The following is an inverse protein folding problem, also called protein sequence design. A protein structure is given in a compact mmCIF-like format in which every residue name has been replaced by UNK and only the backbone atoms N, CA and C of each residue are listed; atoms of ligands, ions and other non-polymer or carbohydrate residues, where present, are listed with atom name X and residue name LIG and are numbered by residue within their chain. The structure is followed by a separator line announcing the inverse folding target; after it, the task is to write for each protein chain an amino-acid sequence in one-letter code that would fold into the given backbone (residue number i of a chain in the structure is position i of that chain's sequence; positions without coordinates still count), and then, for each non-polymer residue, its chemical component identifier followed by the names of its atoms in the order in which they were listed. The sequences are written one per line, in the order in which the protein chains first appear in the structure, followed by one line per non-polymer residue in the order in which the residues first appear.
data_IF_571626629289
#
_entry.id   IF_571626629289
#
_cell.length_a   1.000
_cell.length_b   1.000
_cell.length_c   1.000
_cell.angle_alpha   90.00
_cell.angle_beta   90.00
_cell.angle_gamma   90.00
#
_symmetry.space_group_name_H-M   'P 1'
#
loop_
_entity.id
_entity.type
_entity.pdbx_description
1 polymer ?
#
# COMPACT_ATOMS: atom_id res chain seq x y z
N UNK A 1 -20.75 -3.03 -4.66
CA UNK A 1 -20.59 -2.05 -5.33
C UNK A 1 -19.12 -1.79 -5.98
N UNK A 2 -18.76 -1.44 -7.43
CA UNK A 2 -17.51 -0.73 -7.76
C UNK A 2 -17.71 0.47 -8.32
N UNK A 3 -16.55 1.65 -8.32
CA UNK A 3 -16.76 2.85 -8.65
C UNK A 3 -15.44 3.01 -9.62
N UNK A 4 -15.79 3.28 -10.92
CA UNK A 4 -14.53 3.16 -12.13
C UNK A 4 -13.94 4.40 -11.59
N UNK A 5 -13.83 5.73 -10.87
CA UNK A 5 -13.38 6.52 -10.57
C UNK A 5 -12.03 6.13 -9.49
N UNK A 6 -12.93 4.99 -8.74
CA UNK A 6 -11.92 4.71 -8.05
C UNK A 6 -10.88 3.55 -8.38
N UNK A 7 -11.19 3.10 -8.97
CA UNK A 7 -10.13 2.19 -9.97
C UNK A 7 -8.86 2.79 -10.54
N UNK A 8 -9.66 4.04 -11.69
CA UNK A 8 -8.29 4.60 -12.38
C UNK A 8 -7.97 5.48 -11.55
N UNK A 9 -8.74 6.04 -10.15
CA UNK A 9 -7.23 6.29 -9.38
C UNK A 9 -6.46 5.39 -9.00
N UNK A 10 -6.58 4.33 -8.78
CA UNK A 10 -5.75 2.98 -8.08
C UNK A 10 -4.83 2.68 -9.96
N UNK A 11 -5.70 2.85 -10.62
CA UNK A 11 -4.29 3.00 -11.99
C UNK A 11 -3.50 4.04 -11.89
N UNK A 12 -3.88 5.36 -11.77
CA UNK A 12 -2.98 6.40 -11.59
C UNK A 12 -1.57 5.91 -10.42
N UNK A 13 -2.17 5.55 -9.55
CA UNK A 13 -1.20 5.01 -7.87
C UNK A 13 -0.30 3.90 -8.28
N UNK A 14 -0.80 2.92 -9.07
CA UNK A 14 -0.02 1.95 -9.35
C UNK A 14 1.02 2.16 -10.85
N UNK A 15 0.93 2.94 -11.46
CA UNK A 15 1.95 4.04 -12.50
C UNK A 15 2.91 4.67 -11.36
N UNK A 16 2.27 5.82 -10.74
CA UNK A 16 2.99 6.37 -9.61
C UNK A 16 4.34 5.05 -8.58
N UNK A 17 3.57 4.59 -8.52
CA UNK A 17 4.30 3.15 -7.60
C UNK A 17 5.62 2.43 -8.70
N UNK A 18 5.38 2.08 -9.22
CA UNK A 18 6.43 1.61 -10.44
C UNK A 18 7.60 2.48 -10.94
N UNK A 19 7.09 4.13 -10.88
CA UNK A 19 7.91 5.04 -11.43
C UNK A 19 8.57 5.37 -9.57
N UNK A 20 8.02 5.30 -8.49
CA UNK A 20 8.75 5.52 -7.42
C UNK A 20 9.76 4.01 -7.20
N UNK A 21 9.13 3.28 -6.94
CA UNK A 21 9.91 1.58 -7.18
C UNK A 21 11.13 1.83 -8.07
N UNK A 22 11.15 2.21 -9.12
CA UNK A 22 12.28 2.42 -9.90
C UNK A 22 13.17 3.50 -9.79
N UNK A 23 12.95 4.62 -8.83
CA UNK A 23 13.72 5.38 -8.65
C UNK A 23 14.31 4.90 -7.63
N UNK A 24 13.75 4.57 -6.56
CA UNK A 24 14.42 3.91 -5.70
C UNK A 24 15.40 2.52 -5.64
N UNK A 25 14.98 1.43 -6.31
CA UNK A 25 16.03 0.46 -7.01
C UNK A 25 17.38 1.12 -7.63
N UNK A 26 17.09 2.46 -8.68
CA UNK A 26 18.27 2.82 -8.92
C UNK A 26 19.28 3.91 -7.74
N UNK A 27 18.64 4.28 -6.76
CA UNK A 27 19.43 4.80 -5.54
C UNK A 27 19.51 3.53 -4.30
N UNK A 28 19.13 2.06 -4.68
CA UNK A 28 19.56 1.40 -3.84
C UNK A 28 20.90 0.60 -4.18
N UNK A 29 20.81 1.08 -5.86
CA UNK A 29 22.05 0.63 -6.43
C UNK A 29 23.23 1.35 -6.70
N UNK A 30 23.16 2.95 -5.72
CA UNK A 30 24.00 3.83 -5.95
C UNK A 30 24.11 4.34 -7.26
N UNK A 31 23.26 4.24 -8.64
CA UNK A 31 23.02 5.21 -9.29
C UNK A 31 22.53 6.28 -9.84
N UNK A 32 21.20 6.59 -8.74
CA UNK A 32 21.13 7.73 -8.66
C UNK A 32 21.03 8.16 -7.03
N UNK A 33 20.98 9.63 -6.21
CA UNK A 33 20.93 10.09 -5.13
C UNK A 33 19.40 10.30 -4.89
N UNK A 34 18.76 9.86 -3.48
CA UNK A 34 17.26 10.08 -3.45
C UNK A 34 17.69 10.74 -2.18
N UNK A 35 17.20 12.01 -1.83
CA UNK A 35 17.67 12.94 -0.33
C UNK A 35 16.51 13.24 0.28
N UNK A 36 15.88 13.26 1.00
CA UNK A 36 14.64 13.62 1.84
C UNK A 36 14.55 14.78 1.81
N UNK A 37 13.21 15.18 1.05
CA UNK A 37 12.52 16.39 0.81
C UNK A 37 12.42 16.38 -1.01
N UNK A 38 13.52 15.74 -1.68
CA UNK A 38 13.49 15.92 -2.82
C UNK A 38 12.34 15.25 -3.57
N UNK A 39 11.85 15.75 -4.66
CA UNK A 39 10.50 15.38 -5.71
C UNK A 39 10.37 14.03 -5.68
N UNK A 40 11.46 13.12 -6.09
CA UNK A 40 11.25 11.11 -5.88
C UNK A 40 11.06 10.93 -4.16
N UNK A 41 11.13 11.76 -3.22
CA UNK A 41 10.74 11.49 -1.93
C UNK A 41 9.21 12.09 -1.82
N UNK A 42 8.64 12.96 -2.53
CA UNK A 42 7.59 12.98 -1.94
C UNK A 42 6.95 12.50 -3.03
N UNK A 43 7.23 11.88 -3.83
CA UNK A 43 6.35 11.55 -5.12
C UNK A 43 6.19 9.78 -4.57
N UNK A 44 7.28 9.56 -3.98
CA UNK A 44 7.08 8.05 -2.70
C UNK A 44 5.81 8.15 -1.68
N UNK A 45 5.73 8.96 -1.04
CA UNK A 45 5.02 9.38 0.03
C UNK A 45 3.68 9.63 -0.68
N UNK A 46 3.02 10.43 -1.56
CA UNK A 46 2.19 10.46 -1.78
C UNK A 46 1.45 9.30 -2.83
N UNK A 47 2.78 8.70 -3.32
CA UNK A 47 2.15 7.29 -3.90
C UNK A 47 1.63 6.25 -2.57
N UNK A 48 2.04 6.03 -2.06
CA UNK A 48 1.81 5.48 -0.45
C UNK A 48 0.79 5.79 -0.06
N UNK A 49 0.30 7.35 0.15
CA UNK A 49 -0.82 7.73 0.60
C UNK A 49 -2.02 7.51 -0.03
N UNK A 50 -1.96 7.67 -1.38
CA UNK A 50 -2.83 7.15 -2.24
C UNK A 50 -3.25 5.98 -1.84
N UNK A 51 -2.28 4.64 -2.35
CA UNK A 51 -2.54 3.50 -2.51
C UNK A 51 -3.24 3.26 -1.17
N UNK A 52 -3.09 3.19 0.34
CA UNK A 52 -3.61 3.06 1.44
C UNK A 52 -5.02 3.68 1.59
N UNK A 53 -4.90 4.97 1.10
CA UNK A 53 -6.35 5.44 1.49
C UNK A 53 -6.88 5.35 0.84
N UNK A 54 -6.66 4.87 -0.75
CA UNK A 54 -7.78 4.39 -1.78
C UNK A 54 -8.49 2.56 -1.70
N UNK A 55 -7.44 2.20 -1.04
CA UNK A 55 -7.74 0.79 -0.05
C UNK A 55 -8.42 0.96 0.75
N UNK A 56 -8.60 2.11 1.98
CA UNK A 56 -9.26 2.88 2.49
C UNK A 56 -11.11 2.83 2.03
N UNK A 57 -11.02 3.84 0.88
CA UNK A 57 -11.82 3.87 0.12
C UNK A 57 -12.96 3.04 -0.31
N UNK A 58 -12.22 1.78 -0.66
CA UNK A 58 -12.67 0.93 -1.11
C UNK A 58 -13.49 0.04 -0.27
N UNK A 59 -12.53 -0.44 1.19
CA UNK A 59 -12.70 -1.12 2.37
C UNK A 59 -14.46 -0.57 2.65
N UNK A 60 -14.78 0.57 3.17
CA UNK A 60 -16.16 1.08 3.22
C UNK A 60 -17.04 0.87 2.12
N UNK A 61 -16.89 1.23 0.91
CA UNK A 61 -17.64 0.94 0.19
C UNK A 61 -17.70 -0.55 -0.34
N UNK A 62 -17.18 -1.49 -0.19
CA UNK A 62 -17.39 -2.55 -0.38
C UNK A 62 -18.20 -3.68 1.43
N UNK A 63 -18.20 -2.79 2.26
CA UNK A 63 -18.84 -3.20 3.64
C UNK A 63 -20.08 -2.17 4.07
N UNK A 64 -20.29 -1.31 2.92
CA UNK A 64 -21.39 -0.15 3.02
C UNK A 64 -22.88 -1.11 3.28
N UNK A 65 -23.17 -1.99 2.18
CA UNK A 65 -24.71 -3.03 2.03
C UNK A 65 -24.52 -4.13 2.91
N UNK A 66 -23.89 -5.22 2.84
CA UNK A 66 -23.05 -6.06 3.30
C UNK A 66 -21.83 -6.04 4.58
N UNK A 67 -21.99 -6.07 5.59
CA UNK A 67 -21.12 -6.20 6.63
C UNK A 67 -20.67 -7.96 6.79
N UNK A 68 -20.10 -8.52 6.23
CA UNK A 68 -19.88 -9.90 6.52
C UNK A 68 -18.74 -9.66 6.87
N UNK A 69 -18.80 -10.53 7.80
CA UNK A 69 -16.85 -10.96 8.34
C UNK A 69 -16.16 -12.06 6.96
N UNK A 70 -16.96 -12.83 7.07
CA UNK A 70 -16.11 -13.86 6.38
C UNK A 70 -15.78 -13.63 4.87
N UNK A 71 -16.55 -12.12 4.09
CA UNK A 71 -15.76 -11.48 3.06
C UNK A 71 -14.46 -10.67 3.47
N UNK A 72 -14.27 -9.98 4.58
CA UNK A 72 -13.03 -9.23 5.42
C UNK A 72 -12.32 -10.74 5.24
N UNK A 73 -12.43 -11.90 6.36
CA UNK A 73 -11.54 -13.01 6.65
C UNK A 73 -10.93 -13.26 4.92
N UNK A 74 -11.53 -13.64 4.17
CA UNK A 74 -11.15 -14.29 3.22
C UNK A 74 -10.41 -13.05 1.89
N UNK A 75 -10.55 -11.74 2.07
CA UNK A 75 -9.78 -10.65 1.75
C UNK A 75 -8.70 -11.15 2.65
N UNK A 76 -8.18 -10.70 3.56
CA UNK A 76 -7.44 -10.99 4.78
C UNK A 76 -6.28 -12.12 4.50
N UNK A 77 -6.93 -13.31 3.95
CA UNK A 77 -6.14 -14.50 4.17
C UNK A 77 -5.57 -14.39 2.53
N UNK A 78 -6.46 -13.61 1.68
CA UNK A 78 -5.52 -13.43 0.27
C UNK A 78 -4.30 -12.47 0.41
N UNK A 79 -4.33 -11.68 1.23
CA UNK A 79 -3.22 -10.25 1.32
C UNK A 79 -2.21 -10.56 2.22
N UNK A 80 -2.25 -11.96 3.56
CA UNK A 80 -1.51 -12.58 4.32
C UNK A 80 -0.49 -13.44 3.17
N UNK A 81 -1.54 -14.63 2.58
CA UNK A 81 -0.31 -15.28 1.82
C UNK A 81 0.63 -14.34 0.84
N UNK A 82 0.05 -13.23 -0.06
CA UNK A 82 0.93 -12.49 -0.56
C UNK A 82 1.90 -11.54 0.10
N UNK A 83 1.70 -11.56 1.37
CA UNK A 83 2.78 -10.57 2.45
C UNK A 83 3.61 -11.73 2.62
N UNK A 84 3.38 -12.51 3.52
CA UNK A 84 4.57 -14.22 3.54
C UNK A 84 5.03 -14.82 1.95
N UNK A 85 4.87 -14.74 0.72
CA UNK A 85 5.53 -15.37 -0.36
C UNK A 85 6.39 -13.72 -0.45
N UNK A 86 6.46 -12.35 -0.56
CA UNK A 86 7.05 -11.32 -0.62
C UNK A 86 8.24 -11.15 0.50
N UNK A 87 7.73 -11.74 1.80
CA UNK A 87 8.50 -11.64 2.67
C UNK A 87 9.32 -12.76 2.83
N UNK A 88 9.18 -14.03 2.51
CA UNK A 88 9.93 -15.14 2.09
C UNK A 88 10.91 -15.14 0.23
N UNK A 89 10.22 -13.89 -0.31
CA UNK A 89 11.27 -13.45 -1.79
C UNK A 89 12.18 -12.51 -1.39
N UNK A 90 11.28 -12.15 -0.38
CA UNK A 90 12.85 -10.53 0.09
C UNK A 90 13.88 -11.30 0.76
N UNK A 91 13.71 -12.01 2.00
CA UNK A 91 14.10 -12.91 2.50
C UNK A 91 15.38 -13.48 1.88
N UNK A 92 14.77 -13.85 0.93
CA UNK A 92 16.21 -15.20 0.13
C UNK A 92 17.02 -14.30 -0.62
N UNK A 93 16.64 -13.07 -1.13
CA UNK A 93 17.37 -12.15 -2.02
C UNK A 93 18.35 -10.91 -1.47
N UNK A 94 17.88 -10.59 -0.25
CA UNK A 94 18.40 -9.65 0.49
C UNK A 94 17.83 -9.80 2.44
N UNK A 95 18.91 -10.57 3.01
CA UNK A 95 18.57 -11.19 4.20
C UNK A 95 18.44 -10.21 5.11
N UNK A 96 19.26 -9.24 4.79
CA UNK A 96 19.74 -7.83 5.98
C UNK A 96 18.33 -6.96 5.72
N UNK A 97 17.44 -6.74 4.77
CA UNK A 97 16.73 -5.91 4.73
C UNK A 97 15.33 -6.34 4.20
N UNK A 98 14.82 -7.78 4.28
CA UNK A 98 14.04 -8.20 3.72
C UNK A 98 12.21 -7.84 4.16
N UNK A 99 11.64 -7.48 4.08
CA UNK A 99 10.10 -7.04 4.20
C UNK A 99 9.54 -8.09 5.27
N UNK A 100 9.65 -7.25 6.60
CA UNK A 100 8.69 -8.01 7.90
C UNK A 100 7.64 -7.44 8.13
N UNK A 101 7.03 -6.11 7.59
CA UNK A 101 5.91 -5.37 7.83
C UNK A 101 5.95 -4.58 6.52
N UNK A 102 5.69 -4.88 5.34
CA UNK A 102 5.19 -3.86 4.15
C UNK A 102 3.49 -3.85 4.09
N UNK A 103 3.45 -3.36 2.64
CA UNK A 103 2.27 -2.82 2.52
C UNK A 103 0.97 -3.74 2.85
N UNK A 104 1.48 -5.23 2.40
CA UNK A 104 0.22 -6.39 2.74
C UNK A 104 -0.15 -6.39 3.62
N UNK A 105 0.81 -6.69 4.73
CA UNK A 105 0.95 -6.49 5.90
C UNK A 105 0.02 -6.06 6.63
N UNK A 106 0.16 -4.31 5.93
CA UNK A 106 -0.55 -3.21 6.87
C UNK A 106 -2.28 -3.78 6.27
N UNK A 107 -2.08 -3.68 4.86
CA UNK A 107 -3.42 -3.85 4.74
C UNK A 107 -4.61 -4.95 5.42
N UNK A 108 -3.74 -5.90 5.50
CA UNK A 108 -4.25 -7.68 6.11
C UNK A 108 -4.82 -7.25 7.27
N UNK A 109 -3.65 -6.11 7.95
CA UNK A 109 -4.09 -5.48 9.80
C UNK A 109 -5.46 -5.22 9.66
N UNK A 110 -4.93 -3.60 8.81
CA UNK A 110 -5.99 -2.82 8.27
C UNK A 110 -7.50 -3.69 8.15
N UNK A 111 -7.79 -4.10 7.61
CA UNK A 111 -8.96 -4.90 7.34
C UNK A 111 -9.78 -5.94 8.13
N UNK A 112 -8.76 -6.29 8.97
CA UNK A 112 -9.49 -6.81 10.73
C UNK A 112 -9.81 -6.00 11.36
N UNK A 113 -8.81 -4.49 11.51
CA UNK A 113 -8.74 -4.22 12.60
C UNK A 113 -9.85 -2.76 12.59
N UNK A 114 -9.96 -2.63 11.15
CA UNK A 114 -10.95 -1.39 10.50
C UNK A 114 -12.47 -2.44 10.70
N UNK A 115 -12.53 -3.44 11.20
CA UNK A 115 -13.97 -3.88 10.38
C UNK A 115 -15.09 -3.42 11.43
N UNK A 116 -15.10 -3.41 13.05
CA UNK A 116 -16.16 -2.69 13.47
C UNK A 116 -16.19 -0.70 13.80
N UNK A 117 -15.32 -1.18 12.68
CA UNK A 117 -15.30 1.07 12.66
C UNK A 117 -16.11 1.28 11.12
N UNK A 118 -15.92 0.08 10.37
CA UNK A 118 -16.35 0.72 8.75
C UNK A 118 -17.75 0.92 8.80
N UNK A 119 -18.88 0.68 10.08
CA UNK A 119 -20.15 1.16 10.42
C UNK A 119 -20.26 2.00 11.21
N UNK A 120 -19.21 2.49 11.20
CA UNK A 120 -18.96 3.74 12.55
C UNK A 120 -18.33 4.92 11.89
N UNK A 121 -18.48 5.35 10.53
CA UNK A 121 -17.41 5.93 9.59
C UNK A 121 -17.10 7.50 10.56
N UNK A 122 -17.59 8.02 11.40
CA UNK A 122 -17.00 9.00 11.87
C UNK A 122 -15.66 8.62 13.19
N UNK A 123 -16.25 7.81 13.79
CA UNK A 123 -15.56 6.96 14.98
C UNK A 123 -13.91 6.73 14.35
N UNK A 124 -14.11 5.61 12.72
CA UNK A 124 -12.75 5.62 11.79
C UNK A 124 -12.24 7.18 11.60
N UNK A 125 -12.83 7.80 11.30
CA UNK A 125 -12.21 9.13 10.58
C UNK A 125 -11.57 9.83 12.25
N UNK A 126 -11.90 9.88 13.70
CA UNK A 126 -11.64 10.44 14.61
C UNK A 126 -10.67 9.61 14.91
N UNK A 127 -10.47 8.04 15.09
CA UNK A 127 -9.43 7.42 15.76
C UNK A 127 -8.45 7.22 14.99
N UNK A 128 -8.37 7.60 13.58
CA UNK A 128 -7.33 7.60 11.98
C UNK A 128 -6.62 9.16 12.37
N UNK A 129 -7.73 10.21 12.30
CA UNK A 129 -6.58 11.53 13.27
C UNK A 129 -5.83 10.76 14.16
N UNK A 130 -5.98 10.59 15.24
CA UNK A 130 -5.35 9.62 16.78
C UNK A 130 -4.59 9.29 16.20
N UNK A 131 -4.81 8.43 15.33
CA UNK A 131 -3.68 7.32 14.79
C UNK A 131 -1.83 7.74 13.69
N UNK A 132 -2.82 9.40 13.64
CA UNK A 132 -1.77 10.57 12.74
C UNK A 132 -0.80 11.40 13.96
N UNK A 133 -1.60 11.84 14.80
CA UNK A 133 -0.91 12.82 15.57
C UNK A 133 -0.31 12.08 16.88
N UNK A 134 -0.79 10.82 17.31
CA UNK A 134 -0.06 10.40 18.41
C UNK A 134 0.26 9.18 18.37
N UNK A 135 1.67 9.33 18.21
CA UNK A 135 2.45 7.99 18.00
C UNK A 135 2.70 7.12 18.89
N UNK A 136 2.06 5.51 18.35
CA UNK A 136 2.23 4.05 18.81
C UNK A 136 3.26 4.12 19.73
N UNK A 137 3.12 3.46 20.52
CA UNK A 137 4.57 3.06 21.43
C UNK A 137 5.59 2.13 20.54
N UNK A 138 6.64 2.38 20.38
CA UNK A 138 7.35 2.19 19.21
C UNK A 138 8.93 1.03 20.41
N UNK A 139 9.10 -0.02 19.65
CA UNK A 139 9.60 -1.30 20.11
C UNK A 139 10.66 -1.52 18.48
N UNK A 140 11.77 -1.73 18.54
CA UNK A 140 12.61 -2.56 17.59
C UNK A 140 12.17 -3.79 17.37
N UNK A 141 11.78 -4.81 18.61
CA UNK A 141 10.90 -6.40 18.82
C UNK A 141 10.02 -6.44 18.11
N UNK A 142 9.28 -5.36 17.70
CA UNK A 142 7.79 -5.25 17.54
C UNK A 142 7.81 -5.03 15.55
N UNK A 143 8.57 -4.91 15.34
CA UNK A 143 8.68 -4.74 13.64
C UNK A 143 8.00 -5.73 12.81
N UNK A 144 7.46 -6.57 13.50
CA UNK A 144 6.29 -7.81 12.61
C UNK A 144 5.37 -6.97 12.84
N UNK A 145 4.94 -6.74 13.83
CA UNK A 145 3.61 -5.74 14.21
C UNK A 145 3.37 -4.80 13.65
N UNK A 146 4.74 -3.69 12.70
CA UNK A 146 4.36 -2.89 12.65
C UNK A 146 4.24 -1.44 13.77
N UNK A 147 5.17 -1.92 14.44
CA UNK A 147 5.12 -0.65 15.34
C UNK A 147 6.18 -0.05 15.98
N UNK A 148 7.60 -0.27 14.98
CA UNK A 148 9.06 0.20 15.03
C UNK A 148 8.58 1.49 14.25
N UNK A 149 9.08 2.96 14.69
CA UNK A 149 9.47 3.71 14.09
C UNK A 149 10.99 3.96 13.52
N UNK A 150 12.22 3.18 13.87
CA UNK A 150 13.42 3.43 13.81
C UNK A 150 13.77 2.57 12.51
N UNK A 151 14.98 3.58 11.38
CA UNK A 151 15.74 3.04 10.68
C UNK A 151 16.30 1.75 10.78
N UNK A 152 15.38 0.77 10.98
CA UNK A 152 16.07 -0.51 10.53
C UNK A 152 15.54 -0.86 8.82
N UNK A 153 16.77 -1.50 8.14
CA UNK A 153 16.89 -1.70 6.89
C UNK A 153 15.98 -2.61 6.81
N UNK A 154 15.01 -2.24 5.75
CA UNK A 154 13.20 -2.88 4.69
C UNK A 154 13.51 -2.39 3.66
N UNK A 155 13.27 -3.03 2.78
CA UNK A 155 13.19 -2.49 1.28
C UNK A 155 11.26 -1.99 1.08
N UNK A 156 10.46 -2.50 1.69
CA UNK A 156 9.12 -2.11 2.36
C UNK A 156 9.21 -2.20 3.74
N UNK A 157 8.93 -1.12 3.94
CA UNK A 157 8.15 -1.32 6.12
C UNK A 157 7.36 0.08 5.72
N UNK A 158 5.82 -0.38 6.20
CA UNK A 158 4.50 0.33 6.38
C UNK A 158 3.94 -0.03 8.21
N UNK A 159 4.85 1.20 9.09
CA UNK A 159 4.39 1.00 10.19
C UNK A 159 2.95 1.54 10.47
N UNK A 160 2.23 0.72 11.20
CA UNK A 160 1.02 1.23 11.96
C UNK A 160 0.63 2.72 11.94
N UNK A 161 1.68 3.32 12.41
CA UNK A 161 1.57 4.90 12.37
C UNK A 161 2.48 5.43 11.58
N UNK A 162 1.82 6.28 10.52
CA UNK A 162 0.77 6.83 10.19
C UNK A 162 -0.33 5.78 9.96
N UNK A 163 0.26 4.91 8.86
CA UNK A 163 -0.59 4.52 7.63
C UNK A 163 -2.03 3.64 8.00
N UNK A 164 -2.14 3.23 9.14
CA UNK A 164 -3.03 2.87 9.66
C UNK A 164 -4.00 3.94 9.82
N UNK A 165 -3.49 5.08 10.56
CA UNK A 165 -4.48 6.53 10.46
C UNK A 165 -4.88 6.84 8.96
N UNK A 166 -4.30 7.00 7.74
CA UNK A 166 -4.49 7.19 6.55
C UNK A 166 -5.41 6.22 6.15
N UNK A 167 -5.35 5.25 6.32
CA UNK A 167 -6.35 4.32 6.46
C UNK A 167 -8.06 4.63 6.65
N UNK A 168 -7.97 4.79 8.23
CA UNK A 168 -9.10 5.10 8.78
C UNK A 168 -9.32 6.32 8.48
N UNK A 169 -8.93 7.51 8.22
CA UNK A 169 -9.16 8.77 8.07
C UNK A 169 -10.60 8.74 6.49
N UNK A 170 -9.93 7.67 5.32
CA UNK A 170 -10.33 6.97 4.39
C UNK A 170 -11.49 6.71 4.08
N UNK A 171 -11.91 5.76 5.15
CA UNK A 171 -13.00 5.23 5.46
C UNK A 171 -13.94 6.19 5.93
N UNK A 172 -13.72 7.53 6.47
CA UNK A 172 -14.70 8.36 7.29
C UNK A 172 -14.98 9.25 5.83
N UNK A 173 -13.48 9.84 4.97
CA UNK A 173 -14.36 10.35 4.01
C UNK A 173 -14.67 9.16 3.53
N UNK A 174 -14.97 8.30 2.92
CA UNK A 174 -15.72 7.69 1.61
C UNK A 174 -17.11 8.05 1.70
N UNK A 175 -17.50 7.70 3.35
CA UNK A 175 -18.93 7.92 3.56
C UNK A 175 -19.26 8.84 3.76
N UNK A 176 -18.51 10.08 3.49
CA UNK A 176 -19.09 11.77 3.24
C UNK A 176 -19.12 11.85 1.80
N UNK A 177 -18.25 11.52 0.84
CA UNK A 177 -17.87 11.81 -0.48
C UNK A 177 -18.86 11.11 -1.61
N UNK A 178 -19.16 9.28 -0.53
CA UNK A 178 -20.04 8.66 -1.42
C UNK A 178 -21.30 7.97 -0.45
N UNK A 179 -21.99 8.66 -0.28
CA UNK A 179 -22.71 8.19 0.55
C UNK A 179 -23.91 7.71 0.20
N UNK A 180 -24.54 7.67 -1.11
CA UNK A 180 -25.13 6.72 -1.57
C UNK A 180 -24.42 5.79 -2.63
N UNK A 181 -22.61 5.87 -2.50
CA UNK A 181 -22.09 5.00 -3.54
C UNK A 181 -22.08 4.83 -4.67
N UNK A 182 -22.42 5.92 -5.11
CA UNK A 182 -22.52 6.08 -6.62
C UNK A 182 -21.27 7.01 -7.17
N UNK A 183 -21.08 6.84 -8.39
CA UNK A 183 -19.88 7.53 -9.08
C UNK A 183 -20.02 9.14 -8.56
N UNK A 184 -18.99 10.04 -8.48
CA UNK A 184 -19.36 11.37 -8.54
C UNK A 184 -19.26 11.73 -9.64
N UNK A 185 -18.83 11.46 -10.89
CA UNK A 185 -18.21 11.33 -12.28
C UNK A 185 -19.31 10.81 -13.39
N UNK A 186 -19.90 10.99 -14.36
CA UNK A 186 -20.64 10.34 -15.06
C UNK A 186 -20.05 10.11 -16.02
N UNK A 187 -18.80 9.83 -16.46
CA UNK A 187 -17.42 10.05 -16.93
C UNK A 187 -17.06 8.33 -17.79
N UNK A 188 -16.87 8.15 -19.19
CA UNK A 188 -16.37 6.48 -19.68
C UNK A 188 -15.18 6.90 -19.19
N UNK A 189 -14.78 6.35 -18.58
CA UNK A 189 -13.26 6.00 -18.20
C UNK A 189 -12.77 5.35 -19.40
N UNK A 190 -11.69 5.46 -19.57
CA UNK A 190 -10.48 4.25 -20.65
C UNK A 190 -10.53 2.91 -20.00
N UNK A 191 -11.27 2.10 -20.99
CA UNK A 191 -10.79 0.08 -20.28
C UNK A 191 -9.74 -0.12 -19.26
N UNK A 192 -8.33 -0.01 -20.51
CA UNK A 192 -6.94 -0.29 -20.21
C UNK A 192 -6.66 0.42 -18.61
N UNK A 193 -7.58 1.37 -18.55
CA UNK A 193 -6.90 2.22 -16.91
C UNK A 193 -7.78 1.47 -15.55
N UNK A 194 -9.03 1.23 -16.51
CA UNK A 194 -9.79 0.50 -15.23
C UNK A 194 -9.35 -0.83 -15.27
N UNK A 195 -8.71 -1.48 -16.14
CA UNK A 195 -8.23 -3.15 -16.05
C UNK A 195 -6.82 -2.71 -15.05
N UNK A 196 -6.13 -2.42 -14.84
CA UNK A 196 -5.08 -1.90 -14.24
C UNK A 196 -5.21 -1.54 -12.92
N UNK A 197 -6.46 -0.97 -12.44
CA UNK A 197 -7.22 -0.53 -11.43
C UNK A 197 -7.74 -1.49 -10.61
N UNK A 198 -8.20 -2.59 -11.26
CA UNK A 198 -9.08 -3.40 -10.72
C UNK A 198 -7.69 -4.63 -10.60
N UNK A 199 -6.58 -5.00 -11.32
CA UNK A 199 -5.65 -6.10 -10.86
C UNK A 199 -4.43 -5.53 -10.09
N UNK A 200 -4.24 -4.10 -9.32
CA UNK A 200 -3.36 -3.61 -8.93
C UNK A 200 -2.73 -4.57 -7.49
N UNK A 201 -3.14 -5.12 -6.84
CA UNK A 201 -2.66 -6.72 -5.89
C UNK A 201 -1.74 -7.59 -7.15
N UNK A 202 -2.50 -7.87 -7.70
CA UNK A 202 -1.60 -8.95 -9.05
C UNK A 202 -0.45 -7.93 -9.66
N UNK A 203 -0.28 -6.99 -9.97
CA UNK A 203 0.81 -6.04 -10.57
C UNK A 203 1.66 -5.67 -9.87
N UNK A 204 1.39 -5.29 -7.95
CA UNK A 204 2.01 -4.76 -7.05
C UNK A 204 2.62 -5.63 -6.63
N UNK A 205 2.28 -7.53 -6.95
CA UNK A 205 3.03 -8.53 -6.21
C UNK A 205 4.60 -8.57 -7.27
N UNK A 206 4.12 -8.48 -8.53
CA UNK A 206 5.14 -9.10 -9.72
C UNK A 206 5.67 -7.89 -10.20
N UNK A 207 5.63 -6.45 -9.62
CA UNK A 207 6.40 -5.59 -10.24
C UNK A 207 7.76 -5.36 -10.02
N UNK A 208 8.10 -5.69 -8.74
CA UNK A 208 9.75 -5.77 -8.36
C UNK A 208 10.35 -6.70 -9.08
N UNK A 209 9.95 -8.17 -8.94
CA UNK A 209 10.83 -8.48 -9.80
C UNK A 209 10.85 -8.15 -11.48
N UNK A 210 9.92 -7.48 -11.79
CA UNK A 210 10.18 -6.97 -13.47
C UNK A 210 10.67 -5.64 -13.35
N UNK A 211 10.59 -4.67 -12.45
CA UNK A 211 11.94 -3.82 -12.56
C UNK A 211 13.49 -3.94 -12.19
N UNK A 212 13.63 -5.30 -12.03
CA UNK A 212 14.49 -5.68 -11.50
C UNK A 212 15.45 -6.27 -12.61
N UNK A 213 14.34 -7.22 -13.65
CA UNK A 213 14.83 -7.45 -14.92
C UNK A 213 15.21 -6.74 -15.77
N UNK A 214 14.64 -5.54 -15.63
CA UNK A 214 14.51 -4.45 -17.03
C UNK A 214 16.01 -3.77 -16.29
N UNK A 215 16.53 -3.61 -15.08
CA UNK A 215 17.88 -3.04 -14.33
C UNK A 215 18.90 -3.75 -15.19
N UNK A 216 18.57 -5.24 -15.27
CA UNK A 216 19.41 -5.71 -15.97
C UNK A 216 19.76 -5.77 -17.09
N UNK A 217 18.24 -6.00 -18.09
CA UNK A 217 18.35 -6.08 -19.43
C UNK A 217 19.39 -4.73 -19.99
N UNK A 218 18.77 -3.83 -19.48
CA UNK A 218 19.08 -2.26 -19.69
C UNK A 218 20.87 -2.02 -19.19
N UNK A 219 21.42 -2.65 -19.18
CA UNK A 219 23.05 -2.69 -18.53
C UNK A 219 23.20 -1.41 -17.50
N UNK A 220 22.15 -1.35 -16.54
CA UNK A 220 22.24 -0.46 -15.54
C UNK A 220 22.33 -1.03 -14.76
N UNK A 221 22.28 -2.21 -14.43
CA UNK A 221 22.40 -3.13 -12.98
C UNK A 221 23.35 -4.12 -13.38
N UNK A 222 24.73 -4.41 -13.21
CA UNK A 222 24.86 -5.98 -13.81
C UNK A 222 25.16 -7.20 -12.72
N UNK A 223 24.78 -8.17 -13.19
CA UNK A 223 24.24 -9.31 -12.46
C UNK A 223 24.66 -9.79 -11.10
N UNK A 224 25.84 -9.66 -10.92
CA UNK A 224 26.73 -10.33 -9.94
C UNK A 224 26.68 -8.90 -8.61
N UNK A 225 26.32 -8.30 -8.96
CA UNK A 225 25.66 -6.99 -7.68
C UNK A 225 23.84 -7.36 -7.06
N UNK A 226 23.05 -8.58 -8.20
CA UNK A 226 22.07 -8.65 -7.25
C UNK A 226 21.70 -10.02 -7.58
N UNK A 227 22.64 -11.65 -7.51
CA UNK A 227 23.13 -12.50 -7.37
C UNK A 227 24.35 -12.44 -6.48
N UNK A 228 24.12 -12.40 -5.05
CA UNK A 228 25.51 -12.72 -4.08
C UNK A 228 26.15 -14.16 -4.34
#
# INVERSE_FOLDING_TARGET
MRIDELDFLKAIALVMMLISNFVTDLNYFGIMVVEKGDFWWWLARSTATLFVGLSGFSYFLAHREEHIFSKTFKRTQKLIFWAFVITVMTFVFEPNAYVRFGVLHLLAFASIAAFPLVRQPLVAFITGIFFLFFPLFSNENLVWLGLSETGFLAVDYFPLNPWFGVFLICIGLSSQIYPEGKPLFEIKWPEKWLSLGRNTLLIYVFHQPFLIVLLIITGLVPLDQIIP
#
